data_IF_928825525014
#
_entry.id   IF_928825525014
#
_cell.length_a   1.000
_cell.length_b   1.000
_cell.length_c   1.000
_cell.angle_alpha   90.00
_cell.angle_beta   90.00
_cell.angle_gamma   90.00
#
_symmetry.space_group_name_H-M   'P 1'
#
loop_
_entity.id
_entity.type
_entity.pdbx_description
1 polymer ?
#
# COMPACT_ATOMS: atom_id res chain seq x y z
N UNK A 1 18.69 7.33 6.44
CA UNK A 1 18.79 6.97 7.30
C UNK A 1 18.06 5.92 7.43
N UNK A 2 18.14 4.42 7.86
CA UNK A 2 16.51 4.13 8.21
C UNK A 2 16.62 4.33 9.54
N UNK A 3 15.20 4.00 9.73
CA UNK A 3 14.18 4.38 11.17
C UNK A 3 14.77 3.29 12.26
N UNK A 4 14.89 3.53 13.25
CA UNK A 4 15.45 2.49 14.38
C UNK A 4 14.42 2.42 15.41
N UNK A 5 14.51 1.31 16.40
CA UNK A 5 13.40 1.22 17.46
C UNK A 5 13.62 2.42 18.80
N UNK A 6 14.98 3.23 18.46
CA UNK A 6 15.21 3.84 19.43
C UNK A 6 14.46 5.21 18.80
N UNK A 7 14.14 5.72 17.84
CA UNK A 7 13.79 6.82 17.30
C UNK A 7 12.85 7.24 17.66
N UNK A 8 12.04 8.79 17.97
CA UNK A 8 11.40 9.38 18.24
C UNK A 8 9.96 9.38 16.99
N UNK A 9 8.79 8.81 16.96
CA UNK A 9 7.93 8.33 16.29
C UNK A 9 7.46 10.15 15.79
N UNK A 10 7.16 11.16 16.35
CA UNK A 10 7.11 12.58 16.51
C UNK A 10 8.06 12.81 15.21
N UNK A 11 9.62 13.06 15.92
CA UNK A 11 10.20 13.59 14.79
C UNK A 11 10.86 12.46 13.79
N UNK A 12 10.50 11.74 13.10
CA UNK A 12 10.29 11.02 12.34
C UNK A 12 9.32 11.33 11.34
N UNK A 13 8.07 11.86 11.58
CA UNK A 13 6.91 12.35 11.29
C UNK A 13 6.86 13.64 10.67
N UNK A 14 7.53 14.31 11.99
CA UNK A 14 7.93 15.98 11.08
C UNK A 14 9.03 16.37 10.22
N UNK A 15 9.80 15.28 10.28
CA UNK A 15 11.02 14.98 9.11
C UNK A 15 10.19 14.44 7.50
N UNK A 16 9.11 14.10 8.06
CA UNK A 16 8.28 13.25 6.67
C UNK A 16 6.81 12.84 6.81
N UNK A 17 6.41 14.00 6.40
CA UNK A 17 4.91 14.15 6.72
C UNK A 17 4.06 13.19 6.00
N UNK A 18 4.28 12.45 4.96
CA UNK A 18 4.05 11.28 3.99
C UNK A 18 3.79 10.15 5.10
N UNK A 19 4.23 10.13 6.00
CA UNK A 19 4.37 8.83 6.62
C UNK A 19 3.16 9.04 7.88
N UNK A 20 2.35 10.32 7.88
CA UNK A 20 1.12 10.24 9.02
C UNK A 20 0.19 9.62 8.35
N UNK A 21 -0.23 9.78 7.31
CA UNK A 21 -1.09 8.45 7.04
C UNK A 21 -0.90 6.87 7.50
N UNK A 22 0.39 6.63 6.79
CA UNK A 22 1.43 5.30 6.74
C UNK A 22 0.94 4.75 8.08
N UNK A 23 1.49 5.55 9.07
CA UNK A 23 1.36 5.48 10.69
C UNK A 23 -0.12 4.98 10.96
N UNK A 24 -1.29 6.03 10.93
CA UNK A 24 -2.70 5.95 11.23
C UNK A 24 -2.68 4.60 10.48
N UNK A 25 -2.55 3.84 9.38
CA UNK A 25 -3.04 2.62 9.09
C UNK A 25 -2.61 1.85 9.88
N UNK A 26 -1.35 1.77 10.21
CA UNK A 26 -0.87 0.98 11.57
C UNK A 26 -1.45 1.14 12.70
N UNK A 27 -2.86 2.24 12.76
CA UNK A 27 -3.46 1.97 14.05
C UNK A 27 -3.24 3.32 15.08
N UNK A 28 -1.96 4.28 15.30
CA UNK A 28 -1.33 4.63 16.13
C UNK A 28 -1.75 6.04 15.15
N UNK A 29 -2.59 6.66 16.30
CA UNK A 29 -2.88 8.12 15.82
C UNK A 29 -1.82 9.23 16.23
N UNK A 30 -1.86 10.36 15.95
CA UNK A 30 -1.40 11.75 16.51
C UNK A 30 -1.00 11.82 17.14
N UNK A 31 -0.45 12.50 17.71
CA UNK A 31 -0.25 12.90 19.54
C UNK A 31 0.95 12.09 20.08
N UNK A 32 1.67 11.58 19.83
CA UNK A 32 2.42 10.31 20.19
C UNK A 32 3.71 10.98 20.99
N UNK A 33 3.67 12.30 21.72
CA UNK A 33 4.81 13.01 22.12
C UNK A 33 5.86 12.88 22.20
N UNK A 34 6.72 12.35 22.84
CA UNK A 34 8.22 11.95 22.52
C UNK A 34 8.75 10.40 22.68
N UNK A 35 7.54 9.59 22.53
CA UNK A 35 7.77 8.47 22.70
C UNK A 35 8.27 7.62 21.46
N UNK A 36 9.25 6.60 21.52
CA UNK A 36 10.12 5.93 20.99
C UNK A 36 9.28 4.72 20.06
N UNK A 37 9.37 4.92 18.80
CA UNK A 37 9.52 3.50 17.94
C UNK A 37 8.79 2.17 18.97
N UNK A 38 9.42 1.82 19.55
CA UNK A 38 9.27 0.63 20.67
C UNK A 38 8.52 0.88 21.62
N UNK A 39 8.00 2.11 22.24
CA UNK A 39 7.19 2.70 23.17
C UNK A 39 5.66 2.30 22.32
N UNK A 40 5.73 3.36 21.60
CA UNK A 40 4.69 3.48 20.90
C UNK A 40 3.76 2.11 20.32
N UNK A 41 4.85 1.06 19.41
CA UNK A 41 4.37 -0.27 19.13
C UNK A 41 4.11 -1.09 20.19
N UNK A 42 4.51 -1.00 21.58
CA UNK A 42 4.00 -1.72 23.01
C UNK A 42 2.81 -1.38 23.36
N UNK A 43 2.23 0.58 22.88
CA UNK A 43 1.08 0.57 23.13
C UNK A 43 -0.30 0.20 22.32
N UNK A 44 0.17 0.08 21.28
CA UNK A 44 -0.59 -0.02 20.27
C UNK A 44 -0.88 -1.72 19.85
N UNK A 45 0.06 -2.38 20.31
CA UNK A 45 0.10 -3.73 20.58
C UNK A 45 0.44 -4.45 18.90
N UNK A 46 1.52 -3.89 18.56
CA UNK A 46 2.53 -4.07 17.41
C UNK A 46 4.01 -4.39 17.43
N UNK A 47 4.68 -4.93 16.68
CA UNK A 47 6.14 -5.32 16.50
C UNK A 47 6.49 -4.63 16.17
N UNK A 48 7.75 -3.80 16.74
CA UNK A 48 8.42 -2.69 16.40
C UNK A 48 9.26 -2.75 15.26
N UNK A 49 9.63 -4.21 14.83
CA UNK A 49 10.34 -4.49 13.41
C UNK A 49 9.10 -4.63 12.03
N UNK A 50 8.06 -4.98 12.49
CA UNK A 50 6.84 -4.71 11.63
C UNK A 50 6.47 -3.04 11.53
N UNK A 51 6.41 -2.44 12.25
CA UNK A 51 6.29 -0.70 12.18
C UNK A 51 7.32 -0.41 11.16
N UNK A 52 8.87 -1.15 11.49
CA UNK A 52 10.42 -0.28 11.01
C UNK A 52 10.72 -0.97 9.57
N UNK A 53 9.56 -2.32 9.70
CA UNK A 53 9.13 -3.05 8.06
C UNK A 53 8.74 -1.41 6.88
N UNK A 54 7.19 -1.57 7.60
CA UNK A 54 6.43 -0.10 7.12
C UNK A 54 7.03 0.49 6.37
N UNK A 55 7.42 1.40 7.67
CA UNK A 55 8.37 2.43 7.62
C UNK A 55 9.12 2.84 6.80
N UNK A 56 9.90 1.89 6.96
CA UNK A 56 11.63 2.39 6.20
C UNK A 56 11.15 1.63 4.75
N UNK A 57 10.33 0.54 4.45
CA UNK A 57 10.27 0.44 2.67
C UNK A 57 9.37 1.39 2.11
N UNK A 58 8.28 2.09 3.02
CA UNK A 58 7.91 3.51 2.12
C UNK A 58 8.91 4.88 2.37
N UNK A 59 9.67 4.95 3.09
CA UNK A 59 10.62 6.09 3.13
C UNK A 59 11.78 5.18 2.11
N UNK A 60 12.06 4.10 2.04
CA UNK A 60 13.91 3.71 1.14
C UNK A 60 13.49 3.02 0.28
N UNK A 61 12.46 1.97 -0.07
CA UNK A 61 11.85 1.00 -0.86
C UNK A 61 12.95 -0.06 -0.36
N UNK A 62 13.26 -0.33 1.15
CA UNK A 62 14.22 -0.93 1.79
C UNK A 62 13.81 -1.51 2.78
N UNK A 63 13.98 -2.80 3.26
CA UNK A 63 13.91 -3.94 4.05
C UNK A 63 14.78 -5.11 4.72
N UNK A 64 15.33 -5.01 5.68
CA UNK A 64 15.99 -5.89 5.88
C UNK A 64 15.30 -6.92 6.56
N UNK A 65 15.29 -8.47 6.03
CA UNK A 65 14.43 -9.51 5.88
C UNK A 65 14.10 -10.26 8.22
N UNK A 66 13.17 -9.83 8.42
CA UNK A 66 12.92 -10.78 9.98
C UNK A 66 13.23 -12.24 9.80
N UNK A 67 14.39 -12.83 10.84
CA UNK A 67 14.90 -13.74 10.77
C UNK A 67 13.37 -14.74 11.15
N UNK A 68 12.38 -14.23 11.92
CA UNK A 68 11.61 -14.98 12.67
C UNK A 68 10.40 -14.83 12.06
N UNK A 69 9.60 -15.23 11.28
CA UNK A 69 8.45 -15.00 10.81
C UNK A 69 6.98 -14.97 11.77
N UNK A 70 7.18 -15.71 13.39
CA UNK A 70 6.87 -15.71 14.09
C UNK A 70 6.47 -14.00 14.37
N UNK A 71 7.71 -13.07 15.00
CA UNK A 71 7.09 -12.01 14.95
C UNK A 71 6.86 -11.35 14.56
N UNK A 72 6.63 -11.32 13.09
CA UNK A 72 5.31 -10.68 12.35
C UNK A 72 3.98 -11.06 12.43
N UNK A 73 3.15 -10.36 12.24
CA UNK A 73 1.58 -10.65 12.02
C UNK A 73 0.99 -10.23 11.00
N UNK A 74 0.95 -11.34 10.15
CA UNK A 74 0.65 -11.40 8.70
C UNK A 74 -1.20 -10.90 8.82
N UNK A 75 -1.58 -10.79 9.81
CA UNK A 75 -3.28 -10.32 9.52
C UNK A 75 -2.60 -8.62 10.00
N UNK A 76 -1.72 -8.40 10.73
CA UNK A 76 -1.82 -6.66 10.64
C UNK A 76 -1.23 -5.91 8.91
N UNK A 77 -0.42 -7.33 8.63
CA UNK A 77 -0.51 -6.31 6.99
C UNK A 77 -0.98 -6.44 6.38
N UNK A 78 -2.27 -7.19 6.18
CA UNK A 78 -3.46 -7.75 5.55
C UNK A 78 -4.28 -6.61 5.81
N UNK A 79 -4.34 -5.91 7.30
CA UNK A 79 -5.17 -4.98 7.73
C UNK A 79 -4.95 -3.82 7.18
N UNK A 80 -3.40 -3.60 7.34
CA UNK A 80 -2.48 -2.32 6.68
C UNK A 80 -2.97 -2.31 4.76
N UNK A 81 -2.57 -3.10 4.43
CA UNK A 81 -3.36 -3.59 2.90
C UNK A 81 -4.59 -2.57 2.48
N UNK A 82 -5.17 -3.34 3.29
CA UNK A 82 -6.97 -3.03 3.52
C UNK A 82 -7.24 -1.25 3.42
N UNK A 83 -6.71 -0.98 4.26
CA UNK A 83 -6.95 0.43 5.01
C UNK A 83 -6.39 1.13 3.62
N UNK A 84 -4.98 0.92 3.18
CA UNK A 84 -4.51 1.65 2.03
C UNK A 84 -5.36 1.58 0.46
N UNK A 85 -6.06 0.45 0.75
CA UNK A 85 -7.10 0.52 0.20
C UNK A 85 -8.66 1.54 -0.46
N UNK A 86 -8.70 1.29 1.22
CA UNK A 86 -9.61 2.41 1.02
C UNK A 86 -9.41 3.77 0.96
N UNK A 87 -7.92 4.10 1.81
CA UNK A 87 -7.36 5.31 1.33
C UNK A 87 -7.26 5.84 -0.27
N UNK A 88 -7.02 4.95 -0.82
CA UNK A 88 -7.24 4.98 -2.27
C UNK A 88 -8.30 5.69 -3.04
N UNK A 89 -9.38 4.52 -2.91
CA UNK A 89 -10.29 5.35 -2.88
C UNK A 89 -11.09 6.12 -2.75
N UNK A 90 -10.80 6.77 -1.35
CA UNK A 90 -11.16 8.37 -0.46
C UNK A 90 -9.91 9.50 -1.51
N UNK A 91 -8.82 8.93 -1.58
CA UNK A 91 -7.83 10.28 -2.81
C UNK A 91 -8.26 10.40 -4.06
N UNK A 92 -9.04 9.14 -4.90
CA UNK A 92 -9.41 9.27 -6.19
C UNK A 92 -11.02 10.33 -6.56
N UNK A 93 -11.87 10.22 -5.30
CA UNK A 93 -12.77 10.78 -5.14
C UNK A 93 -12.14 12.20 -4.78
N UNK A 94 -11.25 12.55 -3.75
CA UNK A 94 -10.66 14.11 -3.59
C UNK A 94 -10.45 14.56 -5.11
N UNK A 95 -8.85 13.75 -5.34
CA UNK A 95 -8.75 14.22 -6.79
C UNK A 95 -9.72 14.64 -8.05
N UNK A 96 -10.64 13.95 -7.92
CA UNK A 96 -11.72 13.97 -8.99
C UNK A 96 -12.26 15.33 -8.75
N UNK A 97 -12.87 15.48 -7.57
CA UNK A 97 -13.61 16.85 -6.92
C UNK A 97 -12.51 17.98 -7.05
N UNK A 98 -11.03 18.12 -7.17
CA UNK A 98 -10.46 19.10 -7.57
C UNK A 98 -9.95 19.15 -8.92
N UNK A 99 -10.26 18.38 -9.69
CA UNK A 99 -9.79 18.49 -11.05
C UNK A 99 -11.63 18.80 -11.84
N UNK A 100 -12.33 18.82 -10.75
CA UNK A 100 -13.73 19.58 -11.52
C UNK A 100 -13.72 20.80 -11.53
N UNK A 101 -13.37 21.54 -10.13
CA UNK A 101 -12.87 23.12 -9.74
C UNK A 101 -12.23 23.86 -10.70
N UNK A 102 -10.92 22.62 -11.78
CA UNK A 102 -9.92 23.76 -12.69
C UNK A 102 -11.18 23.57 -14.04
N UNK A 103 -12.32 23.17 -14.23
CA UNK A 103 -13.05 23.24 -15.60
C UNK A 103 -13.95 24.84 -15.68
N UNK A 104 -13.72 25.51 -16.61
CA UNK A 104 -14.00 26.55 -16.99
C UNK A 104 -14.42 26.28 -18.48
N UNK A 105 -15.04 28.06 -19.02
CA UNK A 105 -15.41 27.71 -20.44
C UNK A 105 -14.54 27.93 -21.10
N UNK A 106 -13.14 27.99 -21.31
CA UNK A 106 -12.00 28.10 -21.76
C UNK A 106 -11.47 27.06 -21.87
N UNK A 107 -11.51 26.37 -21.32
CA UNK A 107 -10.91 24.35 -21.42
C UNK A 107 -12.12 23.80 -20.93
N UNK A 108 -13.13 23.65 -21.65
CA UNK A 108 -14.38 22.67 -20.97
C UNK A 108 -13.54 21.26 -22.03
N UNK A 109 -13.39 21.83 -23.61
CA UNK A 109 -13.00 20.28 -23.92
C UNK A 109 -11.97 20.09 -23.56
N UNK A 110 -10.83 20.35 -23.42
CA UNK A 110 -9.77 19.63 -22.99
C UNK A 110 -10.04 19.10 -21.74
N UNK A 111 -10.79 19.73 -20.55
CA UNK A 111 -10.93 18.79 -19.86
C UNK A 111 -12.33 17.81 -19.35
N UNK A 112 -12.73 17.96 -20.15
CA UNK A 112 -13.68 16.66 -20.52
C UNK A 112 -12.81 15.49 -21.29
N UNK A 113 -11.43 15.73 -21.73
CA UNK A 113 -10.85 14.45 -22.46
C UNK A 113 -10.01 14.09 -20.72
N UNK A 114 -9.70 14.77 -20.12
CA UNK A 114 -8.92 14.96 -18.80
C UNK A 114 -9.68 13.87 -18.09
N UNK A 115 -11.22 14.19 -17.75
CA UNK A 115 -12.02 13.21 -17.13
C UNK A 115 -12.04 12.50 -17.80
N UNK A 116 -12.32 11.65 -18.95
CA UNK A 116 -12.40 10.50 -19.66
C UNK A 116 -10.97 9.75 -18.99
N UNK A 117 -9.66 10.36 -19.16
CA UNK A 117 -8.64 9.30 -18.96
C UNK A 117 -8.45 9.38 -17.10
N UNK A 118 -9.09 10.48 -16.48
CA UNK A 118 -8.86 10.52 -14.97
C UNK A 118 -10.12 9.16 -14.37
N UNK A 119 -11.25 8.95 -15.36
CA UNK A 119 -12.62 8.01 -15.04
C UNK A 119 -11.78 6.63 -15.61
N UNK A 120 -10.96 6.57 -16.75
CA UNK A 120 -10.29 5.41 -17.15
C UNK A 120 -9.75 4.55 -15.54
N UNK A 121 -8.69 5.73 -15.45
CA UNK A 121 -7.73 5.31 -14.31
C UNK A 121 -8.30 4.60 -13.13
N UNK A 122 -9.43 5.51 -12.81
CA UNK A 122 -10.23 5.28 -11.52
C UNK A 122 -10.80 3.92 -11.18
N UNK A 123 -11.44 3.41 -12.49
CA UNK A 123 -12.15 2.36 -12.56
C UNK A 123 -10.75 1.05 -13.15
N UNK A 124 -9.85 1.07 -13.59
CA UNK A 124 -9.08 0.24 -13.44
C UNK A 124 -8.89 -0.16 -11.74
N UNK A 125 -8.44 0.79 -11.30
CA UNK A 125 -7.20 1.06 -10.19
C UNK A 125 -8.39 0.16 -9.00
N UNK A 126 -9.51 0.37 -9.14
CA UNK A 126 -10.81 0.31 -8.58
C UNK A 126 -10.84 -1.20 -8.61
N UNK A 127 -10.53 -2.11 -10.09
CA UNK A 127 -10.69 -3.08 -10.72
C UNK A 127 -9.62 -4.07 -10.00
N UNK A 128 -8.81 -3.51 -9.84
CA UNK A 128 -7.13 -4.54 -9.28
C UNK A 128 -7.58 -4.46 -7.91
N UNK A 129 -7.76 -3.27 -7.00
CA UNK A 129 -8.31 -3.58 -5.72
C UNK A 129 -9.11 -4.39 -5.14
N UNK A 130 -10.23 -4.58 -6.45
CA UNK A 130 -11.24 -5.89 -6.27
C UNK A 130 -10.78 -7.03 -6.39
N UNK A 131 -9.96 -6.92 -7.38
CA UNK A 131 -9.50 -8.47 -7.20
C UNK A 131 -8.46 -8.79 -6.29
N UNK A 132 -7.74 -7.70 -5.46
CA UNK A 132 -6.85 -8.53 -4.68
C UNK A 132 -7.69 -8.67 -3.55
N UNK A 133 -8.54 -7.43 -3.37
CA UNK A 133 -9.28 -8.21 -1.79
C UNK A 133 -10.01 -9.70 -1.98
N UNK A 134 -10.34 -9.67 -3.19
CA UNK A 134 -11.13 -11.45 -3.13
C UNK A 134 -11.18 -12.52 -3.79
N UNK A 135 -9.50 -12.45 -3.75
CA UNK A 135 -8.41 -13.36 -4.23
C UNK A 135 -7.46 -13.43 -3.38
N UNK A 136 -6.24 -12.98 -3.55
CA UNK A 136 -5.08 -12.22 -3.14
C UNK A 136 -5.22 -12.38 -1.21
N UNK A 137 -5.88 -11.89 -0.91
CA UNK A 137 -6.13 -11.03 0.41
C UNK A 137 -6.21 -12.51 1.34
N UNK A 138 -7.54 -13.00 1.07
CA UNK A 138 -8.29 -14.77 1.09
C UNK A 138 -7.39 -15.83 1.09
N UNK A 139 -6.42 -15.89 0.09
CA UNK A 139 -5.20 -16.54 0.27
C UNK A 139 -4.37 -16.61 0.96
N UNK A 140 -4.06 -15.46 1.28
CA UNK A 140 -2.47 -15.08 2.27
C UNK A 140 -3.06 -15.41 4.02
N UNK A 141 -4.71 -14.96 3.79
CA UNK A 141 -5.23 -15.31 5.26
C UNK A 141 -5.22 -17.09 5.14
N UNK A 142 -5.91 -17.61 4.41
CA UNK A 142 -5.80 -19.31 4.48
C UNK A 142 -4.58 -19.88 4.98
N UNK A 143 -3.47 -19.24 3.69
CA UNK A 143 -2.51 -19.83 4.43
C UNK A 143 -2.01 -19.46 5.60
N UNK A 144 -2.45 -18.48 6.36
CA UNK A 144 -2.04 -18.49 8.04
C UNK A 144 -2.59 -18.91 9.01
N UNK A 145 -4.01 -19.13 8.50
CA UNK A 145 -5.04 -20.52 8.98
C UNK A 145 -4.07 -21.95 8.97
N UNK A 146 -3.89 -22.22 7.82
CA UNK A 146 -3.77 -23.26 8.00
C UNK A 146 -2.10 -23.73 8.50
N UNK A 147 -0.94 -22.16 8.54
CA UNK A 147 0.03 -22.52 9.55
C UNK A 147 -0.09 -22.91 11.29
N UNK A 148 -1.33 -22.36 11.41
CA UNK A 148 -1.63 -22.44 12.87
C UNK A 148 -2.10 -23.39 13.46
N UNK A 149 -3.07 -23.92 12.20
CA UNK A 149 -4.17 -25.35 12.65
C UNK A 149 -2.91 -26.35 12.93
N UNK A 150 -3.94 -27.02 13.62
CA UNK A 150 -3.27 -28.54 13.63
C UNK A 150 -3.49 -29.68 12.85
N UNK A 151 -4.37 -29.74 12.10
CA UNK A 151 -4.67 -30.48 10.76
C UNK A 151 -4.39 -29.80 9.43
N UNK A 152 -3.13 -30.04 9.10
CA UNK A 152 -2.25 -29.52 7.97
C UNK A 152 -3.17 -30.18 6.74
N UNK A 153 -3.47 -29.25 5.86
CA UNK A 153 -4.19 -29.33 4.24
C UNK A 153 -2.53 -28.89 3.30
N UNK A 154 -2.76 -29.71 2.45
CA UNK A 154 -2.08 -28.95 1.33
C UNK A 154 -2.38 -28.10 0.41
N UNK A 155 -1.22 -27.17 0.34
CA UNK A 155 -2.16 -25.51 -0.24
C UNK A 155 -1.68 -25.34 -1.41
N UNK A 156 -3.19 -25.16 -2.57
CA UNK A 156 -3.00 -25.07 -3.68
C UNK A 156 -2.38 -23.72 -3.84
N UNK A 157 -2.04 -23.00 -4.95
CA UNK A 157 -1.10 -22.43 -5.35
C UNK A 157 0.10 -21.82 -4.68
N UNK A 158 0.19 -20.93 -4.82
CA UNK A 158 1.67 -20.07 -4.17
C UNK A 158 1.73 -18.41 -4.06
N UNK A 159 1.99 -18.31 -3.04
CA UNK A 159 2.01 -16.49 -3.14
C UNK A 159 2.94 -15.41 -3.77
N UNK A 160 4.12 -16.25 -4.51
CA UNK A 160 4.44 -15.39 -5.51
C UNK A 160 3.92 -15.61 -6.97
N UNK A 161 3.35 -16.91 -7.26
CA UNK A 161 2.74 -16.92 -8.71
C UNK A 161 1.01 -15.57 -8.15
N UNK A 162 0.56 -16.20 -6.94
CA UNK A 162 -0.61 -14.94 -6.69
C UNK A 162 -0.09 -13.54 -6.94
N UNK A 163 0.90 -12.69 -6.97
CA UNK A 163 1.32 -11.73 -6.45
C UNK A 163 1.76 -10.64 -7.99
N UNK A 164 2.55 -12.20 -8.95
CA UNK A 164 3.25 -11.97 -9.78
C UNK A 164 1.88 -11.49 -11.37
N UNK A 165 0.25 -11.68 -10.46
CA UNK A 165 -0.53 -11.50 -11.61
C UNK A 165 -0.80 -9.57 -11.63
N UNK A 166 -0.50 -9.18 -10.32
CA UNK A 166 -0.99 -7.82 -9.83
C UNK A 166 0.21 -6.92 -10.48
N UNK A 167 1.49 -7.22 -10.01
CA UNK A 167 2.44 -6.71 -10.09
C UNK A 167 2.65 -5.84 -11.86
N UNK A 168 2.09 -6.42 -13.18
CA UNK A 168 2.59 -5.93 -14.11
C UNK A 168 0.88 -5.25 -14.25
N UNK A 169 -0.11 -5.37 -13.45
CA UNK A 169 -1.44 -4.35 -13.79
C UNK A 169 -1.24 -3.21 -12.75
N UNK A 170 -0.23 -3.15 -11.82
CA UNK A 170 0.02 -2.03 -11.01
C UNK A 170 1.51 -1.40 -11.98
N UNK A 171 1.83 -1.78 -12.60
CA UNK A 171 3.01 -1.30 -13.51
C UNK A 171 2.26 -0.06 -14.53
N UNK A 172 0.90 -1.13 -14.98
CA UNK A 172 0.39 -0.46 -16.10
C UNK A 172 -0.67 1.01 -15.74
N UNK A 173 -1.00 0.46 -14.14
CA UNK A 173 -1.73 1.78 -13.35
C UNK A 173 -0.88 3.16 -13.19
N UNK A 174 0.14 2.96 -12.93
CA UNK A 174 1.23 3.87 -12.19
C UNK A 174 1.19 4.67 -13.82
N UNK A 175 1.83 4.00 -15.01
CA UNK A 175 2.35 4.47 -15.91
C UNK A 175 0.95 5.85 -16.40
N UNK A 176 -0.33 5.22 -16.31
CA UNK A 176 -1.29 6.15 -16.79
C UNK A 176 -1.27 6.85 -16.00
N UNK A 177 -1.30 7.17 -14.86
CA UNK A 177 -1.20 8.14 -13.74
C UNK A 177 0.23 9.18 -14.01
N UNK A 178 1.16 8.63 -14.46
CA UNK A 178 2.18 9.69 -15.35
C UNK A 178 1.91 10.01 -16.59
N UNK A 179 1.23 9.39 -17.12
CA UNK A 179 0.58 9.88 -18.32
C UNK A 179 -0.15 11.18 -18.31
N UNK A 180 -1.28 10.77 -17.51
CA UNK A 180 -2.43 12.11 -16.67
C UNK A 180 -2.14 13.26 -16.41
N UNK A 181 -0.52 13.52 -15.75
CA UNK A 181 0.31 14.29 -14.89
C UNK A 181 0.75 14.81 -16.31
N UNK A 182 1.20 14.26 -16.61
CA UNK A 182 2.33 14.85 -18.58
C UNK A 182 1.18 15.70 -19.13
N UNK A 183 0.26 15.03 -19.20
CA UNK A 183 -1.04 15.47 -20.16
C UNK A 183 -1.53 17.04 -19.53
N UNK A 184 -2.09 16.95 -18.25
CA UNK A 184 -2.19 18.31 -17.21
C UNK A 184 -1.10 19.13 -17.50
N UNK A 185 0.24 18.93 -17.14
CA UNK A 185 0.92 19.88 -17.24
C UNK A 185 1.62 20.35 -18.44
N UNK A 186 1.94 19.97 -19.33
CA UNK A 186 1.72 20.06 -20.83
C UNK A 186 0.20 20.93 -21.42
N UNK A 187 -0.61 20.50 -21.48
CA UNK A 187 -1.76 21.19 -22.28
C UNK A 187 -2.51 21.53 -21.54
N UNK A 188 -2.36 21.99 -20.11
CA UNK A 188 -3.77 22.76 -19.87
C UNK A 188 -3.97 24.02 -20.36
N UNK A 189 -4.71 24.55 -20.60
CA UNK A 189 -5.10 25.67 -21.54
C UNK A 189 -6.05 26.59 -20.60
N UNK A 190 -6.00 28.11 -21.02
CA UNK A 190 -6.97 28.89 -20.23
C UNK A 190 -6.80 29.49 -18.71
N UNK A 191 -7.21 30.13 -18.53
CA UNK A 191 -7.30 30.95 -17.59
C UNK A 191 -7.86 29.39 -15.91
N UNK A 192 -7.16 29.20 -14.95
CA UNK A 192 -7.22 28.22 -13.89
C UNK A 192 -6.73 29.00 -12.55
N UNK A 193 -7.22 28.44 -11.74
CA UNK A 193 -7.20 28.65 -10.14
C UNK A 193 -6.00 27.82 -10.20
N UNK A 194 -4.41 28.07 -10.28
CA UNK A 194 -3.14 28.04 -9.89
C UNK A 194 -3.45 26.87 -8.69
N UNK A 195 -3.52 27.63 -7.82
CA UNK A 195 -3.59 27.01 -6.52
C UNK A 195 -4.22 25.40 -6.62
N UNK A 196 -5.30 25.23 -7.14
CA UNK A 196 -6.34 24.27 -7.34
C UNK A 196 -5.56 23.03 -8.11
N UNK A 197 -4.41 23.54 -9.28
CA UNK A 197 -3.17 22.90 -9.96
C UNK A 197 -2.83 22.41 -9.34
N UNK A 198 -2.22 22.95 -9.16
CA UNK A 198 -1.23 22.47 -7.89
C UNK A 198 -1.89 21.24 -7.01
N UNK A 199 -2.74 21.65 -6.11
CA UNK A 199 -2.83 20.74 -5.27
C UNK A 199 -3.43 19.44 -5.92
N UNK A 200 -4.18 19.62 -7.37
CA UNK A 200 -4.40 18.36 -7.94
C UNK A 200 -2.88 17.77 -8.70
N UNK A 201 -2.14 18.40 -9.11
CA UNK A 201 -1.03 17.54 -9.02
C UNK A 201 -0.29 17.06 -7.70
N UNK A 202 0.20 17.77 -6.52
CA UNK A 202 0.51 16.65 -5.61
C UNK A 202 -0.60 15.53 -5.21
N UNK A 203 -1.58 15.99 -5.12
CA UNK A 203 -2.52 14.76 -4.86
C UNK A 203 -2.47 13.57 -5.64
N UNK A 204 -1.86 13.65 -7.22
CA UNK A 204 -1.89 12.84 -7.94
C UNK A 204 -0.31 11.89 -7.67
N UNK A 205 0.90 12.74 -7.26
CA UNK A 205 1.71 12.53 -7.03
C UNK A 205 1.81 11.80 -5.60
N UNK A 206 0.90 12.27 -4.39
CA UNK A 206 0.83 11.57 -3.55
C UNK A 206 0.16 10.61 -3.49
N UNK A 207 -0.96 9.96 -4.32
CA UNK A 207 -1.51 8.79 -4.49
C UNK A 207 -0.60 7.43 -5.20
N UNK A 208 0.00 8.04 -6.02
CA UNK A 208 1.53 7.27 -6.97
C UNK A 208 1.95 6.71 -5.78
N UNK A 209 2.95 7.35 -5.32
CA UNK A 209 3.75 6.93 -4.02
C UNK A 209 3.30 6.09 -2.82
N UNK A 210 1.56 6.37 -2.63
CA UNK A 210 1.25 5.39 -1.64
C UNK A 210 0.96 4.14 -2.22
N UNK A 211 0.35 3.92 -3.25
CA UNK A 211 0.10 2.51 -4.51
C UNK A 211 1.36 1.79 -4.74
N UNK A 212 2.65 2.50 -4.97
CA UNK A 212 3.55 2.48 -4.66
C UNK A 212 4.51 1.42 -3.89
N UNK A 213 4.24 2.46 -3.08
CA UNK A 213 4.95 1.78 -1.30
C UNK A 213 3.68 0.84 -0.53
N UNK A 214 3.05 0.85 -0.87
CA UNK A 214 1.84 -0.33 -0.55
C UNK A 214 2.13 -2.07 -1.44
N UNK A 215 2.59 -1.85 -2.89
CA UNK A 215 3.09 -2.91 -3.54
C UNK A 215 4.56 -3.11 -2.73
N UNK A 216 4.87 -2.57 -2.71
CA UNK A 216 6.50 -2.81 -2.40
C UNK A 216 6.78 -3.66 -0.99
N UNK A 217 5.72 -3.32 0.28
CA UNK A 217 5.42 -3.65 0.99
C UNK A 217 4.57 -5.18 1.13
N UNK A 218 4.02 -5.45 0.18
CA UNK A 218 3.50 -6.71 -0.50
C UNK A 218 4.45 -7.81 -1.02
N UNK A 219 5.07 -6.98 -1.75
CA UNK A 219 6.48 -7.79 -2.52
C UNK A 219 8.13 -8.26 -1.20
N UNK A 220 7.77 -7.12 -0.33
CA UNK A 220 9.12 -7.07 0.65
C UNK A 220 8.97 -7.76 1.87
N UNK A 221 7.46 -7.58 2.37
CA UNK A 221 6.86 -7.70 3.74
C UNK A 221 6.55 -8.99 4.04
N UNK A 222 5.00 -9.18 3.03
CA UNK A 222 4.40 -9.44 2.72
C UNK A 222 4.51 -11.14 2.24
N UNK A 223 5.11 -10.56 0.97
CA UNK A 223 5.23 -12.57 -0.02
C UNK A 223 6.43 -13.16 1.09
N UNK A 224 7.46 -12.83 1.19
CA UNK A 224 8.93 -13.28 1.55
C UNK A 224 8.08 -14.05 3.37
N UNK A 225 7.05 -13.37 3.97
CA UNK A 225 6.69 -14.14 5.44
C UNK A 225 5.95 -15.21 4.92
N UNK A 226 4.83 -15.31 3.89
CA UNK A 226 4.03 -15.88 3.20
C UNK A 226 4.33 -17.52 2.36
N UNK A 227 5.60 -17.18 1.74
CA UNK A 227 6.40 -18.19 1.20
C UNK A 227 7.00 -18.96 2.08
N UNK A 228 7.27 -18.73 3.22
CA UNK A 228 7.95 -19.35 4.30
C UNK A 228 6.99 -19.90 5.11
N UNK A 229 6.12 -19.68 5.20
CA UNK A 229 4.65 -20.17 5.78
C UNK A 229 4.21 -21.70 5.10
N UNK A 230 4.69 -21.61 3.93
CA UNK A 230 3.86 -22.32 2.53
C UNK A 230 4.65 -23.40 2.51
N UNK A 231 6.06 -23.22 2.85
CA UNK A 231 7.38 -24.81 2.57
C UNK A 231 7.07 -25.22 4.10
N UNK A 232 6.53 -24.64 4.88
CA UNK A 232 6.84 -24.97 6.49
C UNK A 232 5.35 -26.03 6.23
N UNK A 233 4.43 -25.60 6.25
CA UNK A 233 3.18 -26.33 5.91
C UNK A 233 3.60 -27.98 4.80
N UNK A 234 4.23 -27.41 3.66
CA UNK A 234 4.51 -28.41 2.48
C UNK A 234 5.15 -29.88 3.44
N UNK A 235 6.15 -28.82 4.16
CA UNK A 235 7.38 -29.90 4.70
C UNK A 235 6.37 -30.89 5.99
N UNK A 236 5.50 -30.53 6.59
CA UNK A 236 4.87 -31.02 7.36
C UNK A 236 3.69 -31.98 7.33
N UNK A 237 2.78 -31.48 5.78
CA UNK A 237 2.06 -32.60 5.20
C UNK A 237 3.12 -33.58 4.79
N UNK A 238 4.26 -33.44 4.21
CA UNK A 238 5.13 -34.51 3.47
C UNK A 238 5.31 -35.31 4.83
N UNK A 239 5.84 -35.23 5.53
CA UNK A 239 6.13 -35.89 6.56
C UNK A 239 5.41 -36.83 7.67
N UNK A 240 3.84 -35.95 7.07
CA UNK A 240 2.94 -36.99 7.55
C UNK A 240 2.04 -38.09 6.75
N UNK A 241 2.32 -37.85 5.19
CA UNK A 241 2.18 -38.61 4.62
C UNK A 241 3.37 -39.61 4.51
N UNK A 242 4.07 -39.66 5.17
CA UNK A 242 5.19 -40.76 5.03
C UNK A 242 5.65 -41.75 6.73
N UNK A 243 4.24 -41.51 7.10
CA UNK A 243 3.72 -42.30 8.98
C UNK A 243 2.78 -42.99 8.46
#
# INVERSE_FOLDING_TARGET
MAILKIDKVSEVMLQNHVLIPVVSRLGIKAGVENKTVEDVCRENGLHPDFFLAVVNVFLYGTFDAVEDIRLFNVLKCLDYIRKSHKDFIVQLKNIERHIRLLVNDGNAQYMSLIFSLFNEYKEELSSLIGKEESLFLPYVNNVYELFFSPDYQPIEGDVAGALSVFVSEYNDVNEKLDDLKNILIKYIQGDYDENIFYGVIFALDRLQRDINATELIELKVLEPMVAKMEREITERVSKMQKR
#
